data_IF_213316448659
#
_entry.id   IF_213316448659
#
_cell.length_a   1.000
_cell.length_b   1.000
_cell.length_c   1.000
_cell.angle_alpha   90.00
_cell.angle_beta   90.00
_cell.angle_gamma   90.00
#
_symmetry.space_group_name_H-M   'P 1'
#
loop_
_entity.id
_entity.type
_entity.pdbx_description
1 polymer ?
#
# COMPACT_ATOMS: atom_id res chain seq x y z
N UNK A 1 -27.61 3.74 -3.47
CA UNK A 1 -28.15 3.54 -4.82
C UNK A 1 -27.31 2.71 -5.41
N UNK A 2 -28.35 2.33 -6.30
CA UNK A 2 -27.88 0.62 -7.16
C UNK A 2 -26.20 0.87 -7.76
N UNK A 3 -26.22 2.13 -7.98
CA UNK A 3 -25.09 2.53 -8.94
C UNK A 3 -23.31 2.59 -8.11
N UNK A 4 -23.91 3.04 -7.46
CA UNK A 4 -22.71 3.11 -6.11
C UNK A 4 -22.57 1.79 -5.61
N UNK A 5 -23.28 1.03 -5.12
CA UNK A 5 -22.50 -0.43 -4.68
C UNK A 5 -22.35 -1.56 -6.02
N UNK A 6 -22.69 -0.58 -7.03
CA UNK A 6 -21.65 -1.46 -8.52
C UNK A 6 -20.44 -1.17 -8.17
N UNK A 7 -20.25 0.46 -8.62
CA UNK A 7 -18.83 0.71 -8.14
C UNK A 7 -18.25 0.50 -7.25
N UNK A 8 -18.39 0.49 -5.81
CA UNK A 8 -17.68 -0.25 -4.99
C UNK A 8 -17.62 -1.93 -5.07
N UNK A 9 -18.37 -2.58 -5.63
CA UNK A 9 -17.74 -3.53 -5.56
C UNK A 9 -16.98 -4.15 -6.90
N UNK A 10 -17.19 -3.07 -7.81
CA UNK A 10 -16.08 -3.27 -9.30
C UNK A 10 -14.53 -2.74 -8.75
N UNK A 11 -14.40 -1.68 -7.67
CA UNK A 11 -13.31 -1.36 -7.45
C UNK A 11 -12.92 -2.79 -6.26
N UNK A 12 -13.60 -3.39 -5.68
CA UNK A 12 -12.81 -4.50 -4.55
C UNK A 12 -12.74 -5.35 -5.79
N UNK A 13 -13.24 -5.76 -6.75
CA UNK A 13 -13.44 -7.12 -7.51
C UNK A 13 -11.65 -7.06 -8.07
N UNK A 14 -11.46 -5.66 -8.66
CA UNK A 14 -10.42 -5.46 -9.82
C UNK A 14 -9.00 -5.11 -8.49
N UNK A 15 -9.12 -5.47 -7.32
CA UNK A 15 -8.41 -4.61 -6.22
C UNK A 15 -8.24 -6.06 -5.63
N UNK A 16 -8.89 -6.97 -5.57
CA UNK A 16 -8.66 -8.71 -5.40
C UNK A 16 -7.76 -9.14 -6.07
N UNK A 17 -8.69 -8.67 -7.37
CA UNK A 17 -7.53 -9.77 -8.37
C UNK A 17 -5.97 -9.19 -8.81
N UNK A 18 -6.07 -7.84 -8.29
CA UNK A 18 -4.64 -7.92 -7.71
C UNK A 18 -3.35 -8.20 -6.92
N UNK A 19 -4.09 -8.85 -6.20
CA UNK A 19 -3.25 -9.02 -4.86
C UNK A 19 -2.45 -10.26 -5.04
N UNK A 20 -3.05 -11.26 -5.93
CA UNK A 20 -2.22 -12.39 -6.55
C UNK A 20 -1.11 -12.50 -7.97
N UNK A 21 -1.09 -10.97 -7.59
CA UNK A 21 0.35 -10.61 -8.71
C UNK A 21 1.35 -9.96 -7.63
N UNK A 22 0.82 -9.16 -6.20
CA UNK A 22 1.81 -8.41 -5.75
C UNK A 22 2.20 -8.72 -4.43
N UNK A 23 1.17 -10.07 -3.81
CA UNK A 23 1.29 -10.24 -2.52
C UNK A 23 1.15 -11.81 -2.25
N UNK A 24 2.45 -12.65 -2.26
CA UNK A 24 2.85 -13.74 -1.98
C UNK A 24 1.76 -14.63 -1.14
N UNK A 25 1.56 -15.77 -0.89
CA UNK A 25 1.09 -16.47 0.15
C UNK A 25 1.82 -16.71 0.86
N UNK A 26 1.44 -16.74 2.14
CA UNK A 26 2.53 -16.84 3.26
C UNK A 26 2.92 -18.27 3.51
N UNK A 27 4.33 -19.10 3.92
CA UNK A 27 4.53 -20.29 4.06
C UNK A 27 3.38 -20.45 5.03
N UNK A 28 3.80 -22.07 5.22
CA UNK A 28 2.61 -22.55 5.78
C UNK A 28 3.24 -22.39 7.53
N UNK A 29 3.91 -22.30 7.99
CA UNK A 29 4.45 -21.43 9.29
C UNK A 29 5.02 -20.19 9.26
N UNK A 30 4.08 -19.44 10.10
CA UNK A 30 3.55 -17.79 10.09
C UNK A 30 5.22 -17.14 11.06
N UNK A 31 5.78 -18.09 11.62
CA UNK A 31 6.87 -18.00 12.49
C UNK A 31 7.84 -17.58 12.06
N UNK A 32 8.22 -18.62 10.97
CA UNK A 32 9.51 -18.34 10.04
C UNK A 32 10.03 -17.06 9.61
N UNK A 33 11.06 -16.75 9.88
CA UNK A 33 11.29 -15.78 8.68
C UNK A 33 11.85 -16.07 8.03
N UNK A 34 11.13 -15.27 6.57
CA UNK A 34 12.03 -15.52 5.13
C UNK A 34 13.37 -14.65 5.02
N UNK A 35 14.24 -15.53 5.31
CA UNK A 35 16.18 -14.81 5.37
C UNK A 35 16.06 -15.25 4.14
N UNK A 36 15.83 -14.21 3.10
CA UNK A 36 16.18 -13.52 1.99
C UNK A 36 17.67 -13.14 2.06
N UNK A 37 18.20 -12.79 0.95
CA UNK A 37 19.62 -11.90 0.28
C UNK A 37 18.72 -11.00 0.81
N UNK A 38 19.74 -9.91 2.14
CA UNK A 38 19.93 -8.93 2.47
C UNK A 38 20.84 -7.89 1.47
N UNK A 39 20.67 -6.20 1.65
CA UNK A 39 21.60 -5.32 0.89
C UNK A 39 21.53 -3.79 1.62
N UNK A 40 23.14 -3.39 1.97
CA UNK A 40 23.20 -2.35 2.42
C UNK A 40 24.08 -1.64 1.57
N UNK A 41 24.12 0.19 1.19
CA UNK A 41 25.12 0.50 0.88
C UNK A 41 26.41 0.45 1.74
N UNK A 42 27.27 0.19 1.08
CA UNK A 42 28.85 0.63 1.79
C UNK A 42 28.89 1.32 2.10
N UNK A 43 29.60 2.31 3.20
CA UNK A 43 30.22 3.95 3.40
C UNK A 43 30.40 4.46 2.88
N UNK A 44 30.69 5.46 1.42
CA UNK A 44 31.62 6.01 0.42
C UNK A 44 31.39 5.58 -1.06
N UNK A 45 30.59 4.37 -0.74
CA UNK A 45 29.85 3.75 -2.27
C UNK A 45 29.58 4.75 -3.20
N UNK A 46 30.37 4.77 -4.38
CA UNK A 46 29.83 5.51 -5.85
C UNK A 46 28.55 4.81 -6.41
N UNK A 47 28.15 6.24 -6.39
CA UNK A 47 26.33 6.23 -6.58
C UNK A 47 26.04 7.57 -7.68
N UNK A 48 24.85 7.01 -8.97
CA UNK A 48 24.61 7.62 -9.86
C UNK A 48 23.06 8.21 -9.22
N UNK A 49 22.72 9.30 -9.44
CA UNK A 49 21.35 9.57 -9.26
C UNK A 49 20.51 9.34 -10.32
N UNK A 50 19.07 8.81 -10.29
CA UNK A 50 18.27 8.99 -11.02
C UNK A 50 17.10 9.75 -10.98
N UNK A 51 17.54 11.07 -11.97
CA UNK A 51 16.52 12.08 -11.62
C UNK A 51 15.22 12.05 -13.01
N UNK A 52 13.76 12.23 -12.17
CA UNK A 52 12.82 11.98 -13.24
C UNK A 52 13.18 13.93 -14.37
N UNK A 53 12.74 13.55 -15.45
CA UNK A 53 13.21 14.41 -16.74
C UNK A 53 11.99 14.28 -17.48
N UNK A 54 11.18 15.61 -17.78
CA UNK A 54 10.59 16.45 -18.05
C UNK A 54 9.32 16.02 -17.94
N UNK A 55 8.27 15.47 -16.85
CA UNK A 55 7.57 14.96 -16.46
C UNK A 55 7.06 14.58 -15.09
N UNK A 56 5.84 14.77 -15.01
CA UNK A 56 5.35 14.68 -13.10
C UNK A 56 4.37 13.62 -13.38
N UNK A 57 4.13 12.89 -12.33
CA UNK A 57 2.86 12.04 -11.79
C UNK A 57 2.90 11.20 -10.57
N UNK A 58 1.91 10.65 -10.34
CA UNK A 58 2.00 9.80 -9.24
C UNK A 58 2.78 8.75 -10.51
N UNK A 59 3.29 7.81 -8.89
CA UNK A 59 4.18 6.41 -9.08
C UNK A 59 3.45 5.48 -9.78
N UNK A 60 2.78 4.96 -10.82
CA UNK A 60 1.78 3.81 -10.78
C UNK A 60 2.39 2.13 -11.00
N UNK A 61 3.59 2.33 -11.46
CA UNK A 61 4.03 0.73 -11.29
C UNK A 61 5.46 1.10 -11.12
N UNK A 62 6.22 0.14 -10.79
CA UNK A 62 7.69 -0.15 -10.93
C UNK A 62 7.61 -1.64 -10.89
N UNK A 63 8.32 -1.76 -12.27
CA UNK A 63 9.00 -2.79 -12.88
C UNK A 63 10.22 -3.57 -12.32
N UNK A 64 10.14 -3.58 -11.01
CA UNK A 64 10.98 -4.45 -10.62
C UNK A 64 12.12 -5.49 -11.08
N UNK A 65 11.54 -6.64 -12.05
CA UNK A 65 12.14 -7.15 -12.34
C UNK A 65 13.00 -6.91 -13.44
N UNK A 66 12.56 -5.87 -14.88
CA UNK A 66 13.16 -5.37 -15.22
C UNK A 66 14.08 -4.53 -14.86
N UNK A 67 14.20 -3.89 -13.72
CA UNK A 67 15.03 -2.98 -12.87
C UNK A 67 16.34 -4.38 -12.81
N UNK A 68 15.90 -5.55 -12.31
CA UNK A 68 17.23 -6.41 -12.23
C UNK A 68 17.73 -6.73 -13.34
N UNK A 69 17.35 -6.75 -14.33
CA UNK A 69 17.96 -6.98 -15.79
C UNK A 69 19.19 -6.10 -15.98
N UNK A 70 18.70 -4.66 -15.75
CA UNK A 70 19.30 -3.43 -15.86
C UNK A 70 20.64 -3.44 -14.85
N UNK A 71 20.34 -3.84 -14.24
CA UNK A 71 21.32 -3.55 -12.64
C UNK A 71 22.13 -5.11 -12.64
N UNK A 72 22.07 -6.03 -13.54
CA UNK A 72 22.76 -6.97 -13.54
C UNK A 72 23.58 -6.88 -14.66
N UNK A 73 23.42 -6.02 -15.69
CA UNK A 73 24.07 -5.95 -16.82
C UNK A 73 25.32 -4.75 -16.73
N UNK A 74 24.23 -3.79 -15.84
CA UNK A 74 25.44 -2.44 -15.08
C UNK A 74 26.38 -3.39 -14.05
N UNK A 75 26.16 -4.48 -13.26
CA UNK A 75 26.96 -4.93 -12.79
C UNK A 75 27.05 -4.07 -11.28
N UNK A 76 25.40 -3.75 -10.87
CA UNK A 76 25.72 -2.24 -9.99
C UNK A 76 24.27 -2.71 -9.12
N UNK A 77 23.92 -2.35 -8.40
CA UNK A 77 22.37 -2.58 -7.34
C UNK A 77 21.62 -0.91 -7.78
N UNK A 78 20.44 -0.98 -7.85
CA UNK A 78 19.82 -0.18 -8.37
C UNK A 78 18.77 0.05 -6.73
N UNK A 79 18.46 1.15 -6.02
CA UNK A 79 17.73 1.59 -5.09
C UNK A 79 16.50 2.46 -5.63
N UNK A 80 15.79 1.87 -5.64
CA UNK A 80 14.43 2.92 -5.87
C UNK A 80 13.70 3.60 -4.61
N UNK A 81 13.95 4.94 -5.33
CA UNK A 81 13.39 6.10 -3.37
C UNK A 81 12.57 6.60 -3.67
N UNK A 82 11.61 6.16 -4.60
CA UNK A 82 10.15 6.23 -4.53
C UNK A 82 9.07 5.01 -4.32
N UNK A 83 7.77 5.39 -3.95
CA UNK A 83 6.69 4.20 -3.80
C UNK A 83 5.67 4.35 -4.85
N UNK A 84 4.73 3.44 -5.19
CA UNK A 84 3.52 3.26 -6.13
C UNK A 84 2.66 4.21 -4.93
N UNK A 85 1.97 5.23 -6.18
CA UNK A 85 1.14 6.51 -5.07
C UNK A 85 1.63 7.47 -5.21
N UNK A 86 3.10 7.51 -4.52
CA UNK A 86 3.92 8.94 -4.46
C UNK A 86 4.11 10.03 -5.77
N UNK A 87 3.74 10.96 -5.45
CA UNK A 87 4.13 12.01 -6.71
C UNK A 87 5.67 12.06 -6.74
N UNK A 88 5.47 12.41 -7.95
CA UNK A 88 7.07 12.58 -8.10
C UNK A 88 7.02 14.07 -9.41
N UNK A 89 7.85 14.67 -9.84
CA UNK A 89 8.43 16.01 -10.39
C UNK A 89 9.41 16.31 -10.93
N UNK A 90 9.59 16.74 -11.84
CA UNK A 90 11.07 16.80 -12.64
C UNK A 90 12.32 17.57 -11.77
N UNK A 91 13.24 17.03 -11.81
CA UNK A 91 14.70 17.42 -11.19
C UNK A 91 14.48 16.49 -9.67
N UNK A 92 13.52 15.77 -9.41
CA UNK A 92 13.30 14.94 -8.34
C UNK A 92 14.07 13.25 -8.29
N UNK A 93 14.69 12.55 -7.60
CA UNK A 93 15.36 11.64 -7.54
C UNK A 93 14.43 10.42 -7.21
N UNK A 94 14.52 10.01 -8.09
CA UNK A 94 13.67 8.15 -7.89
C UNK A 94 14.09 7.64 -7.57
N UNK A 95 15.63 6.79 -8.32
CA UNK A 95 16.84 6.01 -8.02
C UNK A 95 18.15 6.35 -7.82
N UNK A 96 19.13 5.41 -7.25
CA UNK A 96 19.93 5.56 -7.39
C UNK A 96 20.83 4.05 -7.84
N UNK A 97 21.70 4.16 -8.75
CA UNK A 97 22.46 3.04 -9.24
C UNK A 97 23.91 2.96 -8.46
N UNK A 98 24.07 2.40 -7.50
CA UNK A 98 25.20 1.95 -6.85
C UNK A 98 26.22 0.84 -7.63
N UNK A 99 27.82 1.53 -7.23
CA UNK A 99 28.87 0.61 -7.16
C UNK A 99 29.57 1.19 -8.64
N UNK A 100 28.76 2.26 -9.24
CA UNK A 100 29.41 2.93 -10.56
C UNK A 100 29.47 4.37 -9.84
N UNK A 101 30.95 4.88 -10.62
CA UNK A 101 30.87 6.46 -10.90
C UNK A 101 30.23 7.13 -12.27
N UNK A 102 29.81 6.63 -12.82
CA UNK A 102 28.91 7.20 -14.16
C UNK A 102 28.24 6.00 -14.71
N UNK A 103 27.14 6.21 -15.23
CA UNK A 103 26.35 5.50 -16.03
C UNK A 103 25.82 6.07 -17.25
N UNK A 104 25.68 5.78 -18.27
CA UNK A 104 25.14 6.07 -19.99
C UNK A 104 23.51 6.53 -19.66
N UNK A 105 23.58 7.64 -20.37
CA UNK A 105 22.01 8.29 -20.63
C UNK A 105 20.98 7.37 -20.98
N UNK A 106 21.30 5.88 -21.69
CA UNK A 106 20.82 5.19 -22.65
C UNK A 106 20.13 4.84 -20.92
N UNK A 107 21.16 4.10 -19.96
CA UNK A 107 20.37 2.95 -18.95
C UNK A 107 19.81 4.02 -18.34
N UNK A 108 20.22 5.41 -17.72
CA UNK A 108 19.51 6.50 -17.06
C UNK A 108 18.01 6.23 -17.57
N UNK A 109 18.06 6.44 -18.92
CA UNK A 109 16.92 6.93 -19.17
C UNK A 109 15.21 5.09 -19.57
N UNK A 110 16.66 4.11 -19.46
CA UNK A 110 15.59 3.02 -19.68
C UNK A 110 15.11 2.47 -17.90
N UNK A 111 16.08 2.87 -16.88
CA UNK A 111 15.56 3.15 -15.57
C UNK A 111 14.50 3.77 -15.24
N UNK A 112 14.39 5.08 -15.60
CA UNK A 112 13.32 6.56 -15.93
C UNK A 112 12.23 5.60 -16.31
N UNK A 113 12.29 4.94 -17.24
CA UNK A 113 10.94 4.08 -18.04
C UNK A 113 10.76 2.84 -17.36
N UNK A 114 10.97 2.00 -16.57
CA UNK A 114 10.72 1.36 -15.69
C UNK A 114 9.84 1.59 -14.11
N UNK A 115 10.28 3.05 -13.80
CA UNK A 115 9.85 3.97 -12.88
C UNK A 115 8.74 4.30 -13.94
N UNK A 116 6.94 3.80 -13.72
CA UNK A 116 6.08 4.45 -14.54
C UNK A 116 5.28 5.68 -13.66
N UNK A 117 5.40 6.71 -14.23
CA UNK A 117 4.61 8.14 -13.85
C UNK A 117 3.61 8.17 -14.45
N UNK A 118 2.25 8.31 -14.09
CA UNK A 118 1.05 8.80 -14.79
C UNK A 118 0.60 9.70 -13.95
N UNK A 119 -0.79 10.13 -15.33
CA UNK A 119 -1.97 11.30 -14.33
C UNK A 119 -3.07 10.54 -14.15
N UNK A 120 -3.14 9.37 -14.34
CA UNK A 120 -4.17 8.27 -13.53
C UNK A 120 -3.03 7.63 -13.03
N UNK A 121 -3.82 6.77 -12.06
CA UNK A 121 -3.15 5.70 -11.43
C UNK A 121 -4.23 3.94 -12.19
N UNK A 122 -3.71 3.06 -12.26
CA UNK A 122 -3.56 2.34 -13.10
C UNK A 122 -4.15 1.05 -11.34
N UNK A 123 -5.65 0.59 -11.81
CA UNK A 123 -5.77 -0.63 -10.68
C UNK A 123 -5.20 -1.92 -10.79
N UNK A 124 -4.46 -2.05 -11.98
CA UNK A 124 -3.68 -3.48 -12.11
C UNK A 124 -2.90 -4.16 -11.08
N UNK A 125 -1.82 -3.19 -10.82
CA UNK A 125 -1.06 -3.42 -9.40
C UNK A 125 -0.62 -2.85 -8.31
N UNK A 126 -2.01 -2.21 -7.71
CA UNK A 126 -1.78 -1.12 -6.95
C UNK A 126 -3.11 -1.45 -6.43
N UNK A 127 -3.23 -2.00 -4.80
CA UNK A 127 -3.44 -2.25 -4.16
C UNK A 127 -4.08 -1.33 -2.79
N UNK A 128 -3.17 -0.68 -2.80
CA UNK A 128 -2.74 0.67 -2.15
C UNK A 128 -4.16 1.33 -3.04
N UNK A 129 -4.21 1.82 -4.37
CA UNK A 129 -4.84 2.64 -5.03
C UNK A 129 -6.22 2.40 -4.71
N UNK A 130 -6.71 1.15 -4.81
CA UNK A 130 -7.78 0.51 -4.73
C UNK A 130 -8.39 0.69 -3.58
N UNK A 131 -7.80 -0.16 -2.29
CA UNK A 131 -8.57 0.60 -1.10
C UNK A 131 -8.35 2.39 -0.88
N UNK A 132 -7.54 2.86 -1.42
CA UNK A 132 -7.73 4.47 -1.30
C UNK A 132 -8.60 5.04 -1.89
N UNK A 133 -9.71 4.71 -2.81
CA UNK A 133 -11.00 4.69 -3.71
C UNK A 133 -11.91 4.50 -2.83
N UNK A 134 -11.72 3.37 -2.92
CA UNK A 134 -13.20 2.92 -0.94
C UNK A 134 -13.01 3.81 -0.15
N UNK A 135 -11.69 3.91 0.32
CA UNK A 135 -12.06 5.26 1.87
C UNK A 135 -12.45 6.74 1.05
N UNK A 136 -11.91 7.12 0.12
CA UNK A 136 -12.68 8.40 -0.83
C UNK A 136 -14.11 8.37 -0.65
N UNK A 137 -14.89 7.29 -1.14
CA UNK A 137 -16.32 7.32 -1.06
C UNK A 137 -16.77 7.27 -0.15
N UNK A 138 -15.85 6.13 1.01
CA UNK A 138 -16.76 6.34 2.54
C UNK A 138 -16.86 7.77 3.08
N UNK A 139 -15.39 8.52 3.00
CA UNK A 139 -15.29 9.48 3.25
C UNK A 139 -16.11 10.96 2.74
N UNK A 140 -16.51 10.70 1.85
CA UNK A 140 -17.60 11.57 1.09
C UNK A 140 -19.37 11.33 1.30
N UNK A 141 -19.27 9.80 1.40
CA UNK A 141 -20.50 9.51 2.19
C UNK A 141 -20.43 9.83 3.73
N UNK A 142 -19.76 9.75 4.40
CA UNK A 142 -19.73 10.73 6.01
C UNK A 142 -19.70 12.00 6.15
N UNK A 143 -19.08 12.85 5.03
CA UNK A 143 -19.39 14.22 5.08
C UNK A 143 -20.36 14.82 5.61
N UNK A 144 -20.37 15.74 5.92
CA UNK A 144 -21.18 16.79 6.92
C UNK A 144 -22.62 16.88 6.16
N UNK A 145 -22.41 17.02 4.70
CA UNK A 145 -23.65 17.56 3.75
C UNK A 145 -24.54 15.98 3.04
N UNK A 146 -24.08 15.08 3.15
CA UNK A 146 -24.44 13.83 2.55
C UNK A 146 -25.33 12.90 4.01
N UNK A 147 -23.96 12.86 4.65
CA UNK A 147 -24.60 12.04 6.12
C UNK A 147 -25.02 10.76 5.28
N UNK A 148 -24.40 9.56 4.83
CA UNK A 148 -25.01 8.34 4.47
C UNK A 148 -23.89 7.58 5.02
N UNK A 149 -24.05 6.63 6.19
CA UNK A 149 -23.90 5.77 6.69
C UNK A 149 -23.90 4.72 6.29
N UNK A 150 -25.00 4.05 5.55
CA UNK A 150 -25.69 3.52 4.91
C UNK A 150 -24.39 2.67 3.92
N UNK A 151 -24.46 4.01 2.85
CA UNK A 151 -22.75 3.82 1.57
C UNK A 151 -21.58 3.84 2.38
N UNK A 152 -21.43 4.35 3.36
CA UNK A 152 -20.02 3.90 4.28
C UNK A 152 -19.83 2.18 4.60
N UNK A 153 -21.06 1.83 5.35
CA UNK A 153 -20.76 0.13 5.90
C UNK A 153 -20.88 0.16 4.25
N UNK A 154 -21.37 -0.11 3.55
CA UNK A 154 -20.91 -1.30 1.93
C UNK A 154 -19.91 -0.83 2.04
N UNK A 155 -18.37 0.09 1.73
CA UNK A 155 -17.73 0.28 1.75
C UNK A 155 -17.02 -0.25 2.70
N UNK A 156 -16.98 -0.56 3.60
CA UNK A 156 -16.30 -1.55 5.06
C UNK A 156 -16.09 -2.88 4.32
N UNK A 157 -17.93 -3.14 4.38
CA UNK A 157 -17.75 -4.58 3.48
C UNK A 157 -16.97 -4.78 2.41
N UNK A 158 -16.80 -3.65 1.49
CA UNK A 158 -15.97 -4.67 0.37
C UNK A 158 -13.89 -4.62 1.06
N UNK A 159 -14.26 -3.51 1.69
CA UNK A 159 -12.65 -3.26 2.29
C UNK A 159 -12.02 -4.47 3.13
N UNK A 160 -13.34 -5.13 4.33
CA UNK A 160 -13.12 -6.33 4.99
C UNK A 160 -12.71 -7.41 4.36
N UNK A 161 -13.53 -7.58 2.48
CA UNK A 161 -13.57 -8.37 1.39
C UNK A 161 -11.80 -8.43 1.05
N UNK A 162 -11.48 -7.12 0.63
CA UNK A 162 -9.63 -7.14 0.38
C UNK A 162 -8.89 -7.91 1.68
N UNK A 163 -9.26 -6.81 2.48
CA UNK A 163 -8.50 -7.06 3.68
C UNK A 163 -8.20 -8.52 4.36
N UNK A 164 -9.68 -9.58 4.09
CA UNK A 164 -8.90 -10.42 4.43
C UNK A 164 -8.40 -10.98 4.10
N UNK A 165 -8.49 -11.18 2.36
CA UNK A 165 -7.52 -12.11 1.71
C UNK A 165 -5.78 -11.75 2.01
N UNK A 166 -5.65 -9.92 2.16
CA UNK A 166 -4.61 -9.68 2.03
C UNK A 166 -4.22 -10.02 4.01
N UNK A 167 -4.47 -10.34 4.78
CA UNK A 167 -4.06 -10.63 6.08
C UNK A 167 -3.08 -11.96 6.20
N UNK A 168 -3.61 -12.31 5.67
CA UNK A 168 -3.04 -14.00 5.44
C UNK A 168 -1.95 -13.68 4.45
N UNK A 169 -1.65 -13.08 3.86
CA UNK A 169 -0.21 -12.81 2.85
C UNK A 169 0.92 -12.35 3.33
N UNK A 170 2.02 -12.43 2.79
CA UNK A 170 3.31 -11.94 3.26
C UNK A 170 3.65 -10.55 2.46
N UNK A 171 3.87 -9.66 3.09
CA UNK A 171 4.63 -7.88 2.30
C UNK A 171 5.40 -8.74 1.78
N UNK A 172 5.60 -8.01 0.15
CA UNK A 172 7.01 -8.78 -0.49
C UNK A 172 8.32 -7.91 -0.03
N UNK A 173 9.27 -9.10 -0.36
CA UNK A 173 10.56 -8.07 0.15
C UNK A 173 10.95 -7.39 -0.53
N UNK A 174 12.03 -6.29 0.39
CA UNK A 174 12.05 -5.29 -0.39
C UNK A 174 13.58 -5.42 -1.46
N UNK A 175 13.92 -6.49 -1.22
CA UNK A 175 14.94 -7.23 -2.08
C UNK A 175 14.85 -8.27 -2.76
N UNK A 176 15.26 -7.58 -4.16
CA UNK A 176 15.02 -8.78 -5.41
C UNK A 176 16.34 -9.10 -6.08
N UNK A 177 16.84 -10.03 -6.13
CA UNK A 177 17.90 -10.93 -6.62
C UNK A 177 17.82 -11.05 -7.79
N UNK A 178 18.87 -11.42 -8.85
CA UNK A 178 19.22 -11.92 -9.57
C UNK A 178 19.37 -13.91 -9.89
N UNK A 179 19.23 -14.42 -11.03
CA UNK A 179 19.17 -15.56 -10.75
C UNK A 179 20.47 -16.09 -10.06
N UNK A 180 21.27 -15.78 -10.02
CA UNK A 180 22.38 -16.11 -9.07
C UNK A 180 22.72 -15.78 -7.83
N UNK A 181 21.25 -15.46 -6.83
CA UNK A 181 21.31 -14.74 -6.24
C UNK A 181 21.86 -13.73 -5.36
N UNK A 182 22.41 -12.59 -6.15
CA UNK A 182 22.72 -11.46 -6.13
C UNK A 182 21.56 -10.19 -5.82
N UNK A 183 21.48 -9.63 -4.70
CA UNK A 183 20.57 -8.81 -4.91
C UNK A 183 20.55 -7.50 -5.84
N UNK A 184 20.33 -7.24 -6.61
CA UNK A 184 20.08 -6.14 -7.70
C UNK A 184 19.19 -5.20 -7.70
N UNK A 185 18.38 -5.06 -6.79
CA UNK A 185 17.08 -3.90 -6.97
C UNK A 185 16.71 -3.73 -5.41
N UNK A 186 16.76 -3.06 -4.61
CA UNK A 186 15.88 -2.63 -3.38
C UNK A 186 14.92 -1.63 -3.54
N UNK A 187 13.63 -2.03 -3.46
CA UNK A 187 12.44 -1.00 -3.34
C UNK A 187 11.68 -1.19 -2.28
N UNK A 188 10.58 0.15 -1.65
CA UNK A 188 9.87 -0.26 -0.79
C UNK A 188 8.51 -0.69 -1.29
N UNK A 189 8.14 -2.00 -0.98
CA UNK A 189 6.62 -2.40 -1.70
C UNK A 189 5.98 -1.83 -0.63
N UNK A 190 4.25 -1.77 -0.86
CA UNK A 190 3.36 -1.86 0.41
C UNK A 190 3.45 -2.28 1.48
N UNK A 191 3.99 -2.55 2.39
CA UNK A 191 3.56 -2.94 3.50
C UNK A 191 1.57 -3.21 4.04
N UNK A 192 1.85 -4.16 3.85
CA UNK A 192 0.50 -5.11 4.62
C UNK A 192 -0.01 -4.10 5.69
N UNK A 193 0.33 -3.89 6.95
CA UNK A 193 0.23 -3.16 8.01
C UNK A 193 -0.43 -1.32 7.07
N UNK A 194 0.38 -0.95 6.73
CA UNK A 194 -0.19 0.02 6.22
C UNK A 194 -1.46 0.34 5.45
N UNK A 195 -1.49 -0.79 4.64
CA UNK A 195 -2.68 -1.04 4.00
C UNK A 195 -4.33 -1.43 4.73
N UNK A 196 -3.85 -1.75 5.99
CA UNK A 196 -4.78 -2.66 7.00
C UNK A 196 -5.35 -0.73 7.61
N UNK A 197 -4.36 -0.17 8.13
CA UNK A 197 -4.36 1.32 8.45
C UNK A 197 -5.19 2.33 7.44
N UNK A 198 -4.71 1.89 6.28
CA UNK A 198 -5.28 2.86 5.19
C UNK A 198 -7.23 2.90 5.05
N UNK A 199 -7.09 1.26 4.88
CA UNK A 199 -8.61 1.22 5.05
C UNK A 199 -9.20 1.37 6.14
N UNK A 200 -9.01 2.07 7.26
CA UNK A 200 -9.40 2.04 9.09
C UNK A 200 -9.63 3.05 8.86
N UNK A 201 -8.05 4.80 9.43
CA UNK A 201 -8.14 5.15 10.25
C UNK A 201 -9.21 6.33 9.54
N UNK A 202 -9.42 6.46 8.27
CA UNK A 202 -9.71 7.99 7.86
C UNK A 202 -11.63 7.61 7.59
N UNK A 203 -11.81 6.53 7.69
CA UNK A 203 -13.32 5.85 8.05
C UNK A 203 -13.48 6.21 8.98
N UNK A 204 -12.99 5.53 10.62
CA UNK A 204 -13.04 5.36 11.64
C UNK A 204 -13.14 7.17 12.25
N UNK A 205 -12.06 8.25 11.21
CA UNK A 205 -12.29 9.43 11.94
C UNK A 205 -13.28 10.30 11.75
N UNK A 206 -13.54 10.25 10.24
CA UNK A 206 -14.84 10.75 9.61
C UNK A 206 -16.44 10.07 9.99
N UNK A 207 -16.40 8.94 10.34
CA UNK A 207 -17.45 8.10 10.99
C UNK A 207 -17.53 8.29 12.60
N UNK A 208 -16.70 8.35 13.16
CA UNK A 208 -16.49 9.00 14.47
C UNK A 208 -18.14 8.96 15.37
N UNK A 209 -18.87 10.29 14.79
CA UNK A 209 -20.54 10.25 15.60
C UNK A 209 -21.27 9.07 15.49
N UNK A 210 -20.84 8.27 14.14
CA UNK A 210 -21.60 6.89 13.93
C UNK A 210 -21.54 5.68 14.37
N UNK A 211 -22.30 5.56 15.54
CA UNK A 211 -22.12 4.12 16.27
C UNK A 211 -22.19 2.89 14.97
N UNK A 212 -22.94 2.97 14.36
CA UNK A 212 -23.15 2.18 12.83
C UNK A 212 -21.79 1.87 12.35
N UNK A 213 -21.16 2.86 12.04
CA UNK A 213 -20.10 2.78 11.87
C UNK A 213 -18.73 2.20 12.21
N UNK A 214 -18.94 2.85 13.47
CA UNK A 214 -17.52 2.58 14.33
C UNK A 214 -17.87 0.78 14.64
N UNK A 215 -19.00 0.15 15.25
CA UNK A 215 -19.67 -1.38 15.23
C UNK A 215 -19.07 -2.21 13.95
N UNK A 216 -19.50 -1.53 13.15
CA UNK A 216 -19.18 -2.15 11.70
C UNK A 216 -17.50 -2.25 11.43
N UNK A 217 -16.81 -1.56 12.02
CA UNK A 217 -15.40 -1.17 11.81
C UNK A 217 -14.97 -2.22 12.97
N UNK A 218 -15.13 -2.48 14.04
CA UNK A 218 -14.81 -3.72 15.31
C UNK A 218 -14.95 -4.99 15.08
N UNK A 219 -16.49 -5.00 14.04
CA UNK A 219 -16.68 -6.36 13.85
C UNK A 219 -15.46 -6.90 12.98
N UNK A 220 -15.12 -5.62 11.63
CA UNK A 220 -14.43 -5.94 10.81
C UNK A 220 -12.79 -6.46 11.00
N UNK A 221 -12.56 -5.68 11.76
CA UNK A 221 -11.07 -6.01 12.57
C UNK A 221 -11.30 -7.23 13.86
N UNK A 222 -12.26 -7.68 14.33
CA UNK A 222 -12.23 -8.63 15.13
C UNK A 222 -11.89 -10.09 14.21
N UNK A 223 -12.74 -10.06 13.22
CA UNK A 223 -12.49 -10.72 12.04
C UNK A 223 -11.33 -10.96 11.68
N UNK A 224 -10.88 -9.56 11.03
CA UNK A 224 -9.68 -10.02 10.69
C UNK A 224 -8.40 -10.44 11.60
N UNK A 225 -8.79 -10.00 12.87
CA UNK A 225 -7.76 -10.50 14.04
C UNK A 225 -7.79 -11.91 14.22
N UNK A 226 -8.90 -12.54 14.30
CA UNK A 226 -9.08 -13.97 13.65
C UNK A 226 -8.38 -15.02 13.32
N UNK A 227 -8.41 -14.14 12.05
CA UNK A 227 -7.68 -14.73 10.77
C UNK A 227 -6.39 -14.43 9.81
N UNK A 228 -5.69 -13.85 10.79
CA UNK A 228 -4.29 -12.68 10.47
C UNK A 228 -3.18 -13.60 10.58
N UNK A 229 -2.25 -13.73 10.08
CA UNK A 229 -0.69 -13.85 10.46
C UNK A 229 -0.79 -13.02 11.19
N UNK A 230 0.23 -13.67 12.62
CA UNK A 230 0.75 -13.03 14.20
C UNK A 230 1.21 -12.17 13.98
N UNK A 231 1.88 -11.62 13.17
CA UNK A 231 2.80 -10.11 12.22
C UNK A 231 2.22 -9.20 12.45
N UNK A 232 1.01 -9.07 11.88
CA UNK A 232 0.04 -8.09 11.62
C UNK A 232 -1.03 -7.65 13.17
N UNK A 233 -0.95 -8.63 13.79
CA UNK A 233 -2.24 -8.89 15.51
C UNK A 233 -1.71 -7.40 15.93
N UNK A 234 -0.39 -6.91 16.62
CA UNK A 234 -0.30 -5.56 16.68
C UNK A 234 -1.06 -4.43 16.04
N UNK A 235 -0.61 -4.27 14.94
CA UNK A 235 -1.72 -3.46 13.97
C UNK A 235 -3.22 -3.54 14.34
N UNK A 236 -3.87 -4.82 13.81
CA UNK A 236 -4.83 -4.94 14.33
C UNK A 236 -5.49 -4.44 15.74
N UNK A 237 -4.78 -4.92 16.82
CA UNK A 237 -5.33 -4.79 18.48
C UNK A 237 -5.26 -2.94 18.89
N UNK A 238 -3.93 -2.52 18.10
CA UNK A 238 -3.93 -0.93 18.31
C UNK A 238 -5.07 -0.12 17.18
N UNK A 239 -5.69 -0.87 16.14
CA UNK A 239 -6.90 0.03 15.29
C UNK A 239 -7.94 -0.33 16.13
N UNK A 240 -8.51 -1.45 16.92
CA UNK A 240 -9.55 -1.85 17.92
C UNK A 240 -9.01 -1.43 18.82
N UNK A 241 -7.59 -0.44 19.79
CA UNK A 241 -8.34 0.40 20.70
C UNK A 241 -8.21 1.65 20.28
N UNK A 242 -8.17 2.22 18.84
CA UNK A 242 -8.14 3.52 18.62
C UNK A 242 -9.77 3.70 18.49
N UNK A 243 -10.55 2.58 17.91
CA UNK A 243 -12.09 2.72 17.88
C UNK A 243 -12.99 2.65 19.17
N UNK A 244 -12.36 1.50 19.83
CA UNK A 244 -12.97 1.57 21.20
C UNK A 244 -13.24 2.80 21.81
N UNK A 245 -11.54 3.68 22.06
CA UNK A 245 -11.50 5.22 22.36
C UNK A 245 -12.32 6.12 21.66
N UNK A 246 -12.44 6.10 20.56
CA UNK A 246 -13.05 7.00 19.69
C UNK A 246 -15.24 6.84 20.22
N UNK A 247 -15.61 5.42 20.01
CA UNK A 247 -16.88 5.11 20.17
C UNK A 247 -17.24 5.73 21.96
N UNK A 248 -16.19 5.50 22.62
CA UNK A 248 -16.06 5.80 24.28
C UNK A 248 -16.65 7.72 24.72
N UNK A 249 -16.01 8.20 23.55
CA UNK A 249 -15.66 9.61 23.60
C UNK A 249 -17.19 10.08 23.07
N UNK A 250 -17.53 9.72 21.93
CA UNK A 250 -18.65 10.10 21.39
C UNK A 250 -20.22 9.85 22.36
N UNK A 251 -19.86 8.55 23.19
CA UNK A 251 -21.05 8.23 23.79
C UNK A 251 -20.76 9.43 24.82
N UNK A 252 -19.82 9.99 25.59
CA UNK A 252 -19.68 10.75 26.79
C UNK A 252 -20.62 12.29 26.27
N UNK A 253 -19.98 12.81 25.14
CA UNK A 253 -20.66 13.79 24.47
C UNK A 253 -21.95 13.55 24.28
N UNK A 254 -22.65 12.87 24.18
CA UNK A 254 -24.23 12.79 23.96
C UNK A 254 -25.18 12.51 25.40
N UNK A 255 -24.21 12.29 26.74
CA UNK A 255 -24.71 12.22 27.93
C UNK A 255 -25.16 13.81 28.34
N UNK A 256 -24.01 14.71 27.80
CA UNK A 256 -23.57 15.91 28.33
C UNK A 256 -24.90 17.44 27.02
N UNK A 257 -25.33 16.95 26.70
CA UNK A 257 -26.39 17.16 25.63
C UNK A 257 -27.58 17.97 26.33
N UNK A 258 -27.46 19.28 26.48
CA UNK A 258 -29.05 19.68 27.56
C UNK A 258 -30.23 18.89 26.80
#
# INVERSE_FOLDING_TARGET
SIQVAHVISRIGDNTVDALDAVYPAAPDDDDTPRHGPTWSPVEGAPRVPVLVRDRHGSVTHIDAQALVDVAARLDAVITVDVQAGQFATSGQQVARVWGRTQVEEADLKRIRRLIWLGGERQLRQDVGFGLRQLVDIAERALSPGINDPTTAVQVIDEIHRILRELVVRETPSPYVADPDGRVRVVHQPQAIDGLIELGVREIAHYGSDSPRVLARLTEMLTDLRGCALNRYGSTLDGLLGEISKAGSAAAGQEKDRP
#
